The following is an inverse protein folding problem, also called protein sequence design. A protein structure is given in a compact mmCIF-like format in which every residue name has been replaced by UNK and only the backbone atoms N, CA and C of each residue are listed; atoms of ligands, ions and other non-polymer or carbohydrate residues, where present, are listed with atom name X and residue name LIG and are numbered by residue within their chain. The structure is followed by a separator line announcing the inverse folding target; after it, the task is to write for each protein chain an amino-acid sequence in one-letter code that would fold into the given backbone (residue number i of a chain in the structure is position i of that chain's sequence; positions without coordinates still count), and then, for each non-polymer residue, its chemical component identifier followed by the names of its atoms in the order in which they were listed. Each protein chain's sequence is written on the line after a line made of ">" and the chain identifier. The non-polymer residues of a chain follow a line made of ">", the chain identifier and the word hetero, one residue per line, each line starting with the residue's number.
data_IF_082937276733
#
_entry.id   IF_082937276733
#
_cell.length_a   1.000
_cell.length_b   1.000
_cell.length_c   1.000
_cell.angle_alpha   90.00
_cell.angle_beta   90.00
_cell.angle_gamma   90.00
#
_symmetry.space_group_name_H-M   'P 1'
#
loop_
_entity.id
_entity.type
_entity.pdbx_description
1 polymer ?
#
# COMPACT_ATOMS: atom_id res chain seq x y z
N UNK A 1 -29.76 -69.62 42.53
CA UNK A 1 -28.97 -69.21 41.65
C UNK A 1 -29.18 -67.85 40.77
N UNK A 2 -29.12 -67.13 41.37
CA UNK A 2 -29.57 -65.24 40.80
C UNK A 2 -28.26 -64.43 40.89
N UNK A 3 -27.18 -65.12 41.44
CA UNK A 3 -25.51 -63.86 41.14
C UNK A 3 -25.09 -63.43 40.02
N UNK A 4 -25.05 -64.57 39.24
CA UNK A 4 -23.94 -64.45 38.58
C UNK A 4 -24.36 -63.45 37.16
N UNK A 5 -25.66 -63.54 37.07
CA UNK A 5 -26.17 -62.26 36.02
C UNK A 5 -26.18 -60.91 36.03
N UNK A 6 -26.34 -60.90 36.71
CA UNK A 6 -26.14 -59.41 37.58
C UNK A 6 -24.57 -58.55 37.36
N UNK A 7 -23.85 -59.38 37.03
CA UNK A 7 -22.70 -58.49 36.97
C UNK A 7 -22.52 -58.64 35.48
N UNK A 8 -22.79 -59.66 34.41
CA UNK A 8 -22.61 -59.65 32.98
C UNK A 8 -23.60 -58.72 32.18
N UNK A 9 -24.35 -58.16 33.04
CA UNK A 9 -25.36 -56.93 32.36
C UNK A 9 -24.13 -55.29 32.58
N UNK A 10 -23.77 -55.08 34.04
CA UNK A 10 -23.16 -54.36 33.92
C UNK A 10 -21.52 -54.05 33.17
N UNK A 11 -21.16 -55.11 33.21
CA UNK A 11 -19.90 -55.43 32.02
C UNK A 11 -20.56 -55.19 30.64
N UNK A 12 -21.60 -55.42 30.29
CA UNK A 12 -22.18 -55.32 28.68
C UNK A 12 -22.34 -53.64 28.64
N UNK A 13 -23.20 -52.95 29.72
CA UNK A 13 -23.46 -51.77 29.69
C UNK A 13 -22.15 -50.71 29.35
N UNK A 14 -20.62 -51.18 30.33
CA UNK A 14 -19.62 -50.36 30.24
C UNK A 14 -18.94 -50.27 29.27
N UNK A 15 -18.94 -51.74 28.54
CA UNK A 15 -18.34 -51.89 27.02
C UNK A 15 -18.93 -50.87 26.10
N UNK A 16 -20.32 -50.97 26.07
CA UNK A 16 -21.15 -50.14 25.33
C UNK A 16 -20.92 -48.46 25.46
N UNK A 17 -21.22 -48.42 26.96
CA UNK A 17 -20.63 -46.97 27.42
C UNK A 17 -18.98 -46.66 26.39
N UNK A 18 -18.42 -47.00 26.63
CA UNK A 18 -17.05 -47.14 26.38
C UNK A 18 -16.71 -46.95 24.64
N UNK A 19 -17.36 -47.93 24.16
CA UNK A 19 -17.15 -47.80 22.60
C UNK A 19 -18.28 -46.66 22.07
N UNK A 20 -19.40 -46.08 22.35
CA UNK A 20 -20.05 -45.11 22.15
C UNK A 20 -19.10 -43.58 22.56
N UNK A 21 -18.62 -43.72 23.70
CA UNK A 21 -17.50 -42.27 23.66
C UNK A 21 -16.45 -42.08 22.93
N UNK A 22 -15.90 -43.88 22.57
CA UNK A 22 -14.48 -43.76 21.54
C UNK A 22 -15.20 -43.54 19.86
N UNK A 23 -16.26 -43.26 19.98
CA UNK A 23 -16.72 -43.11 18.66
C UNK A 23 -17.17 -41.58 18.40
N UNK A 24 -17.63 -40.78 19.59
CA UNK A 24 -18.01 -39.56 19.81
C UNK A 24 -16.72 -38.55 19.82
N UNK A 25 -15.78 -39.39 20.25
CA UNK A 25 -14.65 -38.38 20.49
C UNK A 25 -13.72 -38.77 18.91
N UNK A 26 -13.81 -39.38 18.65
CA UNK A 26 -13.46 -39.71 17.06
C UNK A 26 -13.81 -39.13 16.06
N UNK A 27 -15.15 -38.47 16.32
CA UNK A 27 -15.85 -37.71 15.52
C UNK A 27 -16.06 -36.48 15.59
N UNK A 28 -15.70 -36.02 16.49
CA UNK A 28 -15.37 -35.20 17.36
C UNK A 28 -13.79 -34.40 16.65
N UNK A 29 -12.97 -35.23 16.84
CA UNK A 29 -11.53 -35.32 15.85
C UNK A 29 -11.22 -35.11 15.11
N UNK A 30 -12.28 -35.60 14.10
CA UNK A 30 -12.43 -35.61 12.69
C UNK A 30 -13.15 -34.33 12.13
N UNK A 31 -14.12 -34.34 13.35
CA UNK A 31 -14.66 -32.51 12.64
C UNK A 31 -14.13 -31.62 13.41
N UNK A 32 -12.80 -31.43 13.85
CA UNK A 32 -12.34 -30.10 14.46
C UNK A 32 -10.89 -30.19 13.32
N UNK A 33 -10.71 -31.36 12.57
CA UNK A 33 -9.59 -31.47 11.68
C UNK A 33 -9.84 -30.87 10.61
N UNK A 34 -11.12 -31.29 9.95
CA UNK A 34 -11.92 -30.70 8.84
C UNK A 34 -12.02 -29.08 9.04
N UNK A 35 -12.96 -28.74 10.51
CA UNK A 35 -13.34 -27.35 10.43
C UNK A 35 -11.82 -26.90 10.37
N UNK A 36 -10.79 -27.13 10.90
CA UNK A 36 -9.86 -25.65 11.11
C UNK A 36 -8.82 -26.11 10.23
N UNK A 37 -8.84 -27.36 9.22
CA UNK A 37 -8.77 -27.07 7.87
C UNK A 37 -9.00 -26.51 6.74
N UNK A 38 -10.76 -25.83 6.54
CA UNK A 38 -11.10 -25.52 6.21
C UNK A 38 -11.18 -23.93 6.47
N UNK A 39 -11.29 -23.18 7.67
CA UNK A 39 -11.18 -22.14 8.31
C UNK A 39 -10.13 -22.06 7.83
N UNK A 40 -8.94 -22.48 7.59
CA UNK A 40 -7.52 -22.06 7.27
C UNK A 40 -7.49 -21.54 6.13
N UNK A 41 -7.58 -22.30 5.05
CA UNK A 41 -7.12 -22.32 3.43
C UNK A 41 -8.72 -21.18 3.18
N UNK A 42 -9.63 -20.89 3.79
CA UNK A 42 -10.67 -19.79 3.21
C UNK A 42 -10.09 -18.55 4.03
N UNK A 43 -9.81 -18.61 5.25
CA UNK A 43 -8.50 -17.51 5.72
C UNK A 43 -7.72 -17.00 4.80
N UNK A 44 -6.68 -17.71 4.22
CA UNK A 44 -5.36 -17.53 3.61
C UNK A 44 -5.71 -17.14 2.56
N UNK A 45 -6.85 -17.89 1.51
CA UNK A 45 -7.94 -17.49 0.25
C UNK A 45 -8.06 -15.83 0.44
N UNK A 46 -8.82 -15.44 1.48
CA UNK A 46 -9.31 -14.10 1.71
C UNK A 46 -8.23 -12.97 1.96
N UNK A 47 -7.02 -13.32 2.17
CA UNK A 47 -6.15 -12.21 2.83
C UNK A 47 -5.47 -12.53 1.57
N UNK A 48 -5.40 -13.14 0.58
CA UNK A 48 -4.41 -13.55 -0.70
C UNK A 48 -5.16 -12.72 -1.63
N UNK A 49 -6.39 -12.97 -1.19
CA UNK A 49 -7.71 -11.73 -2.25
C UNK A 49 -7.29 -10.17 -1.43
N UNK A 50 -7.70 -9.61 -0.84
CA UNK A 50 -6.67 -8.34 -0.22
C UNK A 50 -5.81 -8.00 -0.71
N UNK A 51 -4.85 -8.78 -0.21
CA UNK A 51 -3.21 -8.46 -1.03
C UNK A 51 -3.75 -7.97 -2.34
N UNK A 52 -4.54 -8.99 -3.11
CA UNK A 52 -4.24 -9.02 -4.67
C UNK A 52 -5.38 -7.54 -5.15
N UNK A 53 -6.09 -7.43 -4.39
CA UNK A 53 -6.43 -5.86 -4.52
C UNK A 53 -5.94 -4.77 -4.22
N UNK A 54 -5.25 -4.80 -2.74
CA UNK A 54 -4.55 -4.01 -2.36
C UNK A 54 -3.83 -3.02 -3.58
N UNK A 55 -2.50 -4.39 -3.85
CA UNK A 55 -1.71 -4.41 -4.84
C UNK A 55 -1.95 -3.27 -6.05
N UNK A 56 -3.35 -4.00 -6.58
CA UNK A 56 -3.83 -3.36 -7.71
C UNK A 56 -4.18 -1.98 -7.73
N UNK A 57 -5.44 -1.90 -6.40
CA UNK A 57 -5.14 -0.01 -6.18
C UNK A 57 -4.22 0.50 -5.67
N UNK A 58 -3.05 0.55 -5.47
CA UNK A 58 -1.65 1.32 -5.46
C UNK A 58 -1.29 1.24 -6.70
N UNK A 59 -1.23 0.33 -7.56
CA UNK A 59 -0.61 -0.02 -9.05
C UNK A 59 -1.58 1.27 -9.76
N UNK A 60 -2.60 1.24 -10.02
CA UNK A 60 -3.89 2.65 -10.34
C UNK A 60 -3.47 3.44 -9.49
N UNK A 61 -3.60 3.99 -8.23
CA UNK A 61 -3.16 5.25 -7.60
C UNK A 61 -1.57 5.65 -8.19
N UNK A 62 -0.17 4.95 -8.51
CA UNK A 62 0.80 4.88 -9.18
C UNK A 62 0.91 5.34 -10.17
N UNK A 63 -0.04 4.98 -11.17
CA UNK A 63 -0.14 5.30 -12.72
C UNK A 63 -0.73 6.23 -12.81
N UNK A 64 -1.94 6.27 -11.79
CA UNK A 64 -2.83 8.21 -11.94
C UNK A 64 -1.92 9.19 -11.58
N UNK A 65 -1.25 9.47 -10.70
CA UNK A 65 -0.46 10.21 -10.35
C UNK A 65 0.60 10.50 -11.14
N UNK A 66 1.21 9.50 -11.67
CA UNK A 66 2.73 9.40 -13.06
C UNK A 66 2.15 10.16 -14.30
N UNK A 67 0.89 9.92 -14.59
CA UNK A 67 0.33 10.17 -15.90
C UNK A 67 -0.26 11.33 -15.68
N UNK A 68 -0.55 12.10 -14.01
CA UNK A 68 -0.67 13.46 -14.09
C UNK A 68 0.50 14.33 -14.00
N UNK A 69 1.42 13.69 -13.69
CA UNK A 69 3.11 14.57 -13.46
C UNK A 69 3.66 14.42 -14.87
N UNK A 70 3.41 13.47 -16.13
CA UNK A 70 3.68 14.06 -16.78
C UNK A 70 2.72 14.62 -17.59
N UNK A 71 1.21 14.96 -18.00
CA UNK A 71 0.30 15.90 -18.48
C UNK A 71 1.37 16.95 -17.81
N UNK A 72 1.33 17.45 -16.37
CA UNK A 72 1.71 18.74 -15.91
C UNK A 72 3.14 19.20 -16.48
N UNK A 73 3.78 18.10 -15.94
CA UNK A 73 5.42 18.27 -16.84
C UNK A 73 5.23 19.07 -18.48
N UNK A 74 4.59 18.77 -19.17
CA UNK A 74 4.31 18.83 -20.28
C UNK A 74 3.74 20.17 -20.67
N UNK A 75 2.75 20.75 -19.68
CA UNK A 75 2.02 22.37 -19.78
C UNK A 75 3.43 23.24 -19.21
N UNK A 76 4.37 22.63 -17.96
CA UNK A 76 4.89 23.95 -17.53
C UNK A 76 6.56 23.93 -18.65
N UNK A 77 6.72 22.92 -19.55
CA UNK A 77 7.19 23.47 -20.43
C UNK A 77 7.13 24.28 -21.55
N UNK A 78 5.71 24.52 -21.56
CA UNK A 78 4.78 25.63 -22.95
C UNK A 78 4.58 26.56 -21.60
N UNK A 79 4.44 26.75 -20.19
CA UNK A 79 4.47 27.86 -19.74
C UNK A 79 5.45 29.11 -19.45
N UNK A 80 5.19 30.00 -19.38
CA UNK A 80 6.64 30.78 -18.98
C UNK A 80 5.93 32.11 -18.05
N UNK A 81 4.88 31.93 -17.63
CA UNK A 81 4.42 33.02 -16.79
C UNK A 81 4.18 32.17 -15.14
N UNK A 82 5.20 32.43 -14.37
CA UNK A 82 4.58 32.44 -12.90
C UNK A 82 3.47 32.11 -12.37
N UNK A 83 2.69 33.82 -12.95
CA UNK A 83 1.55 33.28 -11.80
C UNK A 83 0.33 32.32 -12.98
N UNK A 84 0.93 32.33 -14.04
CA UNK A 84 0.02 31.17 -14.53
C UNK A 84 0.49 29.73 -14.37
N UNK A 85 1.50 29.36 -13.90
CA UNK A 85 1.70 28.11 -13.41
C UNK A 85 1.03 27.60 -11.62
N UNK A 86 1.73 28.92 -10.92
CA UNK A 86 0.99 28.89 -9.54
C UNK A 86 -0.79 28.42 -9.51
N UNK A 87 -1.46 28.95 -10.48
CA UNK A 87 -2.92 29.20 -10.86
C UNK A 87 -2.89 27.55 -11.36
N UNK A 88 -2.37 27.42 -12.14
CA UNK A 88 -2.39 26.19 -12.42
C UNK A 88 -2.32 25.12 -11.63
N UNK A 89 -1.15 25.26 -10.78
CA UNK A 89 -1.07 24.15 -9.72
C UNK A 89 -1.59 23.95 -8.61
N UNK A 90 -2.61 25.15 -8.22
CA UNK A 90 -3.61 25.63 -7.37
C UNK A 90 -4.78 24.66 -7.85
N UNK A 91 -4.93 24.54 -9.09
CA UNK A 91 -6.43 23.90 -9.49
C UNK A 91 -5.81 22.35 -9.92
N UNK A 92 -4.70 21.67 -10.54
CA UNK A 92 -4.22 20.86 -9.71
C UNK A 92 -4.35 20.25 -8.62
N UNK A 93 -4.08 20.83 -7.85
CA UNK A 93 -4.45 20.40 -6.26
C UNK A 93 -5.67 20.05 -6.17
N UNK A 94 -6.57 20.53 -6.16
CA UNK A 94 -7.85 20.70 -6.14
C UNK A 94 -8.83 19.54 -6.94
N UNK A 95 -8.17 19.64 -8.36
CA UNK A 95 -8.83 18.68 -8.83
C UNK A 95 -8.60 16.92 -8.86
N UNK A 96 -6.84 17.00 -8.25
CA UNK A 96 -6.48 15.89 -8.58
C UNK A 96 -6.18 15.06 -6.81
N UNK A 97 -6.33 16.02 -5.76
CA UNK A 97 -6.42 15.67 -4.02
C UNK A 97 -5.25 15.44 -3.96
N UNK A 98 -4.23 15.88 -4.26
CA UNK A 98 -2.56 15.98 -3.66
C UNK A 98 -2.66 17.32 -2.45
N UNK A 99 -1.67 16.71 -1.60
CA UNK A 99 -1.09 17.60 -0.29
C UNK A 99 -0.38 19.17 -1.37
N UNK A 100 0.42 18.31 -1.75
CA UNK A 100 2.02 19.21 -1.88
C UNK A 100 2.11 19.13 -3.48
N UNK A 101 2.71 20.12 -4.13
CA UNK A 101 3.30 20.07 -5.56
C UNK A 101 5.10 20.59 -4.96
N UNK A 102 5.80 20.06 -5.89
CA UNK A 102 7.30 20.45 -5.58
C UNK A 102 8.09 20.23 -7.14
N UNK A 103 8.82 21.46 -7.18
CA UNK A 103 9.82 21.48 -7.98
C UNK A 103 10.97 20.99 -7.38
N UNK A 104 11.48 19.93 -7.81
CA UNK A 104 12.64 19.40 -7.12
C UNK A 104 13.90 18.82 -8.17
N UNK A 105 15.08 19.61 -7.27
CA UNK A 105 16.24 19.22 -7.64
C UNK A 105 16.78 17.80 -7.60
N UNK A 106 17.48 17.24 -8.30
CA UNK A 106 18.32 16.07 -7.89
C UNK A 106 19.08 15.45 -7.59
N UNK A 107 19.53 17.12 -6.49
CA UNK A 107 20.26 16.86 -5.14
C UNK A 107 19.38 16.59 -3.77
N UNK A 108 17.80 16.77 -4.25
CA UNK A 108 16.37 16.32 -2.86
C UNK A 108 16.18 17.86 -2.44
N UNK A 109 16.51 18.97 -3.48
CA UNK A 109 16.30 20.45 -2.40
C UNK A 109 14.96 20.59 -3.53
N UNK A 110 13.99 21.04 -2.93
CA UNK A 110 12.73 21.32 -3.48
C UNK A 110 12.10 23.13 -3.31
N UNK A 111 11.39 23.20 -4.22
CA UNK A 111 10.56 24.80 -4.09
C UNK A 111 8.86 24.21 -4.51
N UNK A 112 8.21 24.91 -3.12
CA UNK A 112 7.12 24.82 -3.78
C UNK A 112 6.64 25.89 -5.28
N UNK A 113 5.10 25.33 -5.16
CA UNK A 113 4.31 26.73 -6.05
C UNK A 113 4.01 28.15 -5.16
N UNK A 114 4.36 28.11 -3.92
CA UNK A 114 4.13 29.42 -2.99
C UNK A 114 5.42 30.35 -2.81
N UNK A 115 6.69 29.23 -3.44
CA UNK A 115 8.08 29.70 -3.28
C UNK A 115 8.96 29.18 -2.06
N UNK A 116 7.96 28.47 -0.98
CA UNK A 116 8.72 27.56 -0.04
C UNK A 116 10.07 27.03 -0.60
N UNK A 117 10.80 26.47 0.70
CA UNK A 117 11.98 25.91 -0.45
C UNK A 117 12.23 25.04 1.23
N UNK A 118 13.16 23.78 0.88
CA UNK A 118 13.38 22.52 1.72
C UNK A 118 14.12 21.85 0.85
N UNK A 119 14.17 20.54 1.79
CA UNK A 119 14.94 19.38 1.38
C UNK A 119 14.20 17.80 1.99
N UNK A 120 13.34 17.68 0.75
CA UNK A 120 13.00 16.08 0.87
C UNK A 120 13.61 14.96 1.37
N UNK A 121 14.98 14.83 1.68
CA UNK A 121 16.10 13.74 2.33
C UNK A 121 15.86 12.63 1.21
N UNK A 122 15.72 12.82 0.05
CA UNK A 122 15.82 11.62 -0.97
C UNK A 122 16.73 10.48 -0.77
N UNK A 123 17.01 9.70 -0.91
CA UNK A 123 18.12 8.25 -0.68
C UNK A 123 19.17 9.07 -1.96
N UNK A 124 20.42 8.73 -2.12
CA UNK A 124 21.19 8.77 -3.01
C UNK A 124 20.87 7.71 -4.08
N UNK A 125 20.64 6.72 -3.98
CA UNK A 125 20.02 6.15 -5.06
C UNK A 125 18.73 6.47 -6.26
N UNK A 126 18.07 7.21 -5.39
CA UNK A 126 16.87 7.64 -6.19
C UNK A 126 17.16 9.35 -7.31
N UNK A 127 18.36 10.13 -6.59
CA UNK A 127 18.81 11.13 -7.65
C UNK A 127 19.13 10.87 -8.44
N UNK A 128 19.84 9.59 -8.37
CA UNK A 128 20.74 8.84 -9.41
C UNK A 128 19.32 8.24 -10.75
N UNK A 129 18.19 7.56 -10.37
CA UNK A 129 16.92 7.56 -11.12
C UNK A 129 16.79 8.49 -11.82
N UNK A 130 16.47 9.63 -10.80
CA UNK A 130 16.13 11.23 -11.09
C UNK A 130 16.94 11.58 -12.94
N UNK A 131 17.88 11.45 -12.65
CA UNK A 131 19.24 11.37 -13.70
C UNK A 131 19.35 10.77 -15.04
N UNK A 132 18.72 9.94 -14.79
CA UNK A 132 18.32 8.24 -15.75
C UNK A 132 17.32 8.95 -16.38
N UNK A 133 16.22 9.76 -16.00
CA UNK A 133 15.14 10.09 -16.74
C UNK A 133 14.00 8.65 -15.98
N UNK A 134 14.01 8.06 -14.91
CA UNK A 134 12.94 7.36 -14.25
C UNK A 134 12.37 8.38 -13.70
N UNK A 135 10.86 7.93 -13.65
CA UNK A 135 9.45 8.22 -12.76
C UNK A 135 10.05 7.40 -10.99
N UNK A 136 9.79 8.36 -10.05
CA UNK A 136 9.94 7.99 -8.71
C UNK A 136 8.53 7.72 -8.31
N UNK A 137 8.81 6.86 -7.61
CA UNK A 137 7.78 6.33 -5.76
C UNK A 137 8.27 6.04 -4.81
N UNK A 138 8.25 6.98 -4.04
CA UNK A 138 9.09 6.75 -2.27
C UNK A 138 8.27 7.04 -1.50
N UNK A 139 8.87 6.97 -0.60
CA UNK A 139 8.24 7.48 0.91
C UNK A 139 9.47 8.38 1.59
N UNK A 140 8.96 9.92 1.56
CA UNK A 140 9.49 10.56 2.50
C UNK A 140 8.68 11.07 4.13
N UNK A 141 10.00 11.20 5.08
CA UNK A 141 9.64 11.60 6.18
C UNK A 141 10.37 13.32 6.29
N UNK A 142 9.72 14.08 5.92
CA UNK A 142 9.35 15.78 6.22
C UNK A 142 9.49 15.79 7.76
N UNK A 143 10.75 16.58 8.23
CA UNK A 143 10.44 17.20 9.84
C UNK A 143 9.17 17.69 10.32
N UNK A 144 8.20 17.38 11.38
CA UNK A 144 7.66 17.67 11.68
C UNK A 144 5.68 17.16 11.36
N UNK A 145 6.21 16.55 10.10
CA UNK A 145 4.99 15.84 9.08
C UNK A 145 5.14 14.06 9.34
N UNK A 146 3.99 13.74 9.02
CA UNK A 146 3.68 12.65 9.02
C UNK A 146 4.64 12.21 7.69
N UNK A 147 4.82 10.70 7.89
CA UNK A 147 5.21 9.75 6.35
C UNK A 147 4.89 10.26 5.25
N UNK A 148 5.01 10.62 4.05
CA UNK A 148 4.22 10.98 2.69
C UNK A 148 4.97 10.27 1.65
N UNK A 149 4.09 8.95 0.87
CA UNK A 149 4.37 9.30 -0.25
C UNK A 149 4.64 10.06 -1.61
N UNK A 150 5.50 10.09 -2.10
CA UNK A 150 5.99 11.33 -3.05
C UNK A 150 6.28 10.29 -4.42
N UNK A 151 5.90 11.39 -5.67
CA UNK A 151 5.61 10.75 -6.88
C UNK A 151 6.49 11.80 -7.41
N UNK A 152 7.42 11.01 -7.95
CA UNK A 152 8.20 12.61 -8.92
C UNK A 152 8.88 12.33 -10.52
N UNK A 153 8.74 13.09 -11.43
CA UNK A 153 8.74 12.80 -12.41
C UNK A 153 9.70 13.33 -12.77
N UNK A 154 11.07 12.95 -13.62
CA UNK A 154 11.92 13.92 -14.36
C UNK A 154 11.40 14.37 -15.72
N UNK A 155 10.41 14.46 -16.27
CA UNK A 155 10.00 14.80 -17.63
C UNK A 155 10.36 16.32 -17.78
N UNK A 156 9.56 16.89 -16.77
CA UNK A 156 9.78 18.45 -16.35
C UNK A 156 11.18 18.86 -15.61
N UNK A 157 12.07 19.75 -16.93
CA UNK A 157 13.23 20.29 -16.56
C UNK A 157 12.79 21.79 -16.36
N UNK A 158 13.51 22.33 -15.66
CA UNK A 158 13.32 24.11 -15.90
C UNK A 158 14.22 24.85 -14.78
N UNK A 159 13.06 26.26 -15.02
CA UNK A 159 13.68 26.93 -13.45
C UNK A 159 11.99 27.56 -13.07
N UNK A 160 12.02 28.22 -12.22
CA UNK A 160 10.56 28.45 -11.43
C UNK A 160 11.03 29.39 -10.65
N UNK A 161 10.59 30.77 -10.47
CA UNK A 161 11.31 31.74 -9.23
C UNK A 161 12.84 31.66 -8.84
N UNK A 162 13.80 31.55 -10.53
CA UNK A 162 14.86 31.45 -9.87
C UNK A 162 15.54 29.75 -9.50
N UNK A 163 14.74 29.19 -9.15
CA UNK A 163 15.19 27.43 -8.40
C UNK A 163 15.23 26.87 -9.98
N UNK A 164 16.23 26.39 -10.08
CA UNK A 164 16.07 25.14 -11.29
C UNK A 164 15.88 24.06 -10.65
N UNK A 165 14.88 22.97 -11.61
CA UNK A 165 14.47 21.44 -10.71
C UNK A 165 14.97 21.00 -11.93
N UNK A 166 14.92 19.42 -11.81
CA UNK A 166 15.36 18.75 -12.66
C UNK A 166 13.93 17.69 -12.78
N UNK A 167 13.11 17.62 -11.89
CA UNK A 167 11.77 16.93 -11.52
C UNK A 167 10.90 17.86 -11.23
N UNK A 168 9.43 17.24 -11.50
CA UNK A 168 8.40 17.85 -10.64
C UNK A 168 7.71 16.71 -10.01
N UNK A 169 7.34 17.01 -8.65
CA UNK A 169 7.03 15.85 -7.81
C UNK A 169 5.45 16.27 -6.91
N UNK A 170 4.21 15.18 -6.13
CA UNK A 170 3.66 15.32 -5.95
C UNK A 170 3.24 14.63 -4.48
N UNK A 171 2.84 15.03 -3.33
CA UNK A 171 2.89 14.00 -2.19
C UNK A 171 1.19 14.18 -1.73
#
# INVERSE_FOLDING_TARGET
>A
MGVKNRNTGKRLMAVIFCASFIVIALMGFLYFEFVSKTVYEESVSHLTEVFHQSDTMLKELANKNLTYLHMWGEYLQDTSGESEIRDYIEKAQEEAGFLYFYFLSADGNYKTATGETGYLGLQENLADEIWQGNDIITNVAVPGQSQMLVFASPESHGSYQGFEYDAIAIA
#
